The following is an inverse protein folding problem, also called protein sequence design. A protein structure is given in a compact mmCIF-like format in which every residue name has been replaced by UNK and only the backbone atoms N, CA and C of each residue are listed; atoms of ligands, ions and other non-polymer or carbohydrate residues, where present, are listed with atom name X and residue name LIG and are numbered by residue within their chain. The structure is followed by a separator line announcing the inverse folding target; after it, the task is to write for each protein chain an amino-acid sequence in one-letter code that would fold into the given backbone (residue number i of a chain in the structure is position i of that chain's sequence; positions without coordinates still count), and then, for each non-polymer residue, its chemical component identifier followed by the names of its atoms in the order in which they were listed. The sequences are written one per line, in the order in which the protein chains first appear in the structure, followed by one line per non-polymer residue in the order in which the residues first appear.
data_IF_100404404439
#
_entry.id   IF_100404404439
#
_cell.length_a   1.000
_cell.length_b   1.000
_cell.length_c   1.000
_cell.angle_alpha   90.00
_cell.angle_beta   90.00
_cell.angle_gamma   90.00
#
_symmetry.space_group_name_H-M   'P 1'
#
loop_
_entity.id
_entity.type
_entity.pdbx_description
1 polymer ?
#
# COMPACT_ATOMS: atom_id res chain seq x y z
N UNK A 1 26.26 23.60 12.33
CA UNK A 1 24.91 23.09 12.78
C UNK A 1 23.76 22.40 11.68
N UNK A 2 23.88 21.09 11.76
CA UNK A 2 22.73 20.70 10.37
C UNK A 2 21.73 20.70 11.17
N UNK A 3 20.52 21.28 10.73
CA UNK A 3 18.79 21.17 10.90
C UNK A 3 18.44 19.88 10.43
N UNK A 4 18.32 18.82 11.54
CA UNK A 4 17.55 17.78 11.47
C UNK A 4 16.01 18.17 11.02
N UNK A 5 15.70 18.29 9.61
CA UNK A 5 14.67 18.59 8.68
C UNK A 5 14.02 17.28 8.78
N UNK A 6 13.14 17.38 10.13
CA UNK A 6 11.95 16.07 10.80
C UNK A 6 11.02 15.83 9.45
N UNK A 7 11.65 15.01 8.58
CA UNK A 7 10.82 14.59 7.37
C UNK A 7 9.67 13.98 7.98
N UNK A 8 8.61 14.68 7.91
CA UNK A 8 6.97 13.93 8.15
C UNK A 8 6.81 13.35 7.22
N UNK A 9 6.52 11.84 7.43
CA UNK A 9 6.59 10.55 6.18
C UNK A 9 4.80 10.59 6.39
N UNK A 10 4.10 10.82 5.51
CA UNK A 10 2.12 9.80 6.14
C UNK A 10 2.01 9.01 4.70
N UNK A 11 1.39 8.03 5.71
CA UNK A 11 0.49 6.69 4.44
C UNK A 11 -0.40 6.87 4.42
N UNK A 12 -1.23 7.16 3.43
CA UNK A 12 -2.56 8.01 2.91
C UNK A 12 -3.04 7.88 1.60
N UNK A 13 -4.22 7.36 1.71
CA UNK A 13 -5.55 7.18 0.86
C UNK A 13 -5.91 7.88 -0.66
N UNK A 14 -5.40 8.88 -0.27
CA UNK A 14 -6.27 9.86 -1.55
C UNK A 14 -4.62 10.95 -1.88
N UNK A 15 -3.93 10.16 -2.41
CA UNK A 15 -2.12 10.13 -2.66
C UNK A 15 -2.49 11.64 -3.58
N UNK A 16 -3.69 11.80 -4.38
CA UNK A 16 -4.00 12.78 -5.35
C UNK A 16 -4.17 14.43 -4.13
N UNK A 17 -4.78 14.08 -3.07
CA UNK A 17 -5.29 15.00 -2.13
C UNK A 17 -3.63 15.73 -1.59
N UNK A 18 -3.11 14.75 -0.73
CA UNK A 18 -1.85 15.30 -0.07
C UNK A 18 -0.76 15.58 -0.58
N UNK A 19 -0.85 15.65 -2.31
CA UNK A 19 0.24 16.32 -3.11
C UNK A 19 0.57 17.95 -3.21
N UNK A 20 -0.13 18.51 -2.15
CA UNK A 20 0.12 19.94 -1.90
C UNK A 20 1.02 19.64 -0.73
N UNK A 21 1.29 18.84 0.20
CA UNK A 21 2.25 18.96 1.17
C UNK A 21 3.46 19.34 0.87
N UNK A 22 3.85 20.76 0.97
CA UNK A 22 5.42 20.66 0.90
C UNK A 22 6.20 20.67 1.74
N UNK A 23 6.48 19.63 2.69
CA UNK A 23 6.79 19.33 3.76
C UNK A 23 7.55 17.66 3.37
N UNK A 24 6.17 16.90 3.20
CA UNK A 24 5.74 15.53 3.72
C UNK A 24 6.25 14.63 2.48
N UNK A 25 6.93 13.62 2.57
CA UNK A 25 6.86 12.67 1.73
C UNK A 25 5.66 11.56 1.74
N UNK A 26 4.94 11.21 0.84
CA UNK A 26 4.37 10.13 0.53
C UNK A 26 5.26 9.16 0.49
N UNK A 27 4.25 8.08 1.27
CA UNK A 27 4.46 6.74 0.79
C UNK A 27 3.37 6.15 0.73
N UNK A 28 3.48 5.07 -0.57
CA UNK A 28 2.48 4.62 -1.20
C UNK A 28 1.64 3.38 0.17
N UNK A 29 0.50 3.16 0.15
CA UNK A 29 0.53 1.44 0.77
C UNK A 29 0.01 0.69 -0.02
N UNK A 30 1.11 -0.53 -0.11
CA UNK A 30 0.61 -1.77 -0.30
C UNK A 30 -0.52 -2.53 -0.76
N UNK A 31 -1.60 -2.14 0.64
CA UNK A 31 -2.40 -3.04 0.78
C UNK A 31 -3.84 -2.53 -0.32
N UNK A 32 -3.58 -0.90 -0.83
CA UNK A 32 -4.05 -0.68 -1.88
C UNK A 32 -3.87 -1.45 -3.51
N UNK A 33 -2.45 -1.65 -3.79
CA UNK A 33 -2.55 -2.69 -5.06
C UNK A 33 -2.69 -3.79 -4.44
N UNK A 34 -2.73 -4.31 -3.73
CA UNK A 34 -3.15 -5.96 -3.14
C UNK A 34 -5.01 -6.15 -3.75
N UNK A 35 -5.59 -4.94 -2.82
CA UNK A 35 -6.84 -4.76 -3.20
C UNK A 35 -7.76 -4.65 -4.53
N UNK A 36 -7.09 -3.94 -5.14
CA UNK A 36 -6.86 -3.77 -6.78
C UNK A 36 -6.67 -4.75 -7.07
N UNK A 37 -5.72 -5.62 -7.28
CA UNK A 37 -5.51 -6.90 -8.11
C UNK A 37 -6.78 -8.13 -7.82
N UNK A 38 -6.74 -8.09 -5.90
CA UNK A 38 -7.99 -8.38 -5.43
C UNK A 38 -9.44 -8.41 -6.14
N UNK A 39 -9.64 -7.15 -6.51
CA UNK A 39 -11.08 -7.15 -7.07
C UNK A 39 -10.88 -7.09 -8.84
N UNK A 40 -9.49 -7.37 -9.41
CA UNK A 40 -9.37 -7.27 -11.02
C UNK A 40 -9.22 -9.24 -11.16
N UNK A 41 -9.26 -10.12 -10.15
CA UNK A 41 -9.12 -11.73 -10.18
C UNK A 41 -10.73 -12.09 -9.70
N UNK A 42 -11.03 -12.97 -10.79
CA UNK A 42 -12.37 -13.51 -11.05
C UNK A 42 -12.12 -15.20 -9.75
N UNK A 43 -13.18 -15.16 -9.34
CA UNK A 43 -13.26 -15.87 -8.24
C UNK A 43 -13.26 -17.32 -8.07
N UNK A 44 -13.39 -17.80 -9.35
CA UNK A 44 -12.88 -18.92 -9.99
C UNK A 44 -11.61 -19.14 -11.04
N UNK A 45 -10.68 -17.83 -11.13
CA UNK A 45 -9.53 -17.72 -12.00
C UNK A 45 -8.50 -18.46 -11.35
N UNK A 46 -7.88 -19.48 -12.44
CA UNK A 46 -6.69 -20.07 -12.09
C UNK A 46 -5.70 -19.29 -11.18
N UNK A 47 -4.74 -20.07 -10.80
CA UNK A 47 -3.59 -19.52 -9.98
C UNK A 47 -2.45 -18.96 -11.13
N UNK A 48 -2.67 -19.08 -12.10
CA UNK A 48 -1.88 -18.52 -13.18
C UNK A 48 -2.56 -17.20 -13.90
N UNK A 49 -3.66 -16.98 -13.39
CA UNK A 49 -4.25 -15.82 -14.22
C UNK A 49 -3.27 -14.57 -13.45
N UNK A 50 -3.29 -13.61 -14.08
CA UNK A 50 -2.34 -11.97 -14.54
C UNK A 50 -2.58 -11.51 -12.37
N UNK A 51 -4.01 -11.50 -12.34
CA UNK A 51 -4.76 -10.86 -11.15
C UNK A 51 -4.05 -11.76 -10.29
N UNK A 52 -4.20 -12.81 -9.98
CA UNK A 52 -3.82 -13.87 -8.78
C UNK A 52 -2.01 -13.70 -8.74
N UNK A 53 -1.34 -13.45 -9.92
CA UNK A 53 0.29 -13.40 -9.75
C UNK A 53 0.10 -12.18 -9.57
N UNK A 54 -0.28 -11.27 -10.00
CA UNK A 54 -0.74 -9.51 -8.72
C UNK A 54 -0.64 -10.39 -7.34
N UNK A 55 -1.45 -10.77 -6.89
CA UNK A 55 -1.60 -10.78 -5.63
C UNK A 55 -0.71 -11.38 -4.92
N UNK A 56 -0.02 -12.87 -5.98
CA UNK A 56 1.18 -13.44 -5.22
C UNK A 56 2.10 -12.46 -5.08
N UNK A 57 2.66 -11.79 -5.40
CA UNK A 57 3.81 -10.25 -5.64
C UNK A 57 3.24 -9.90 -4.14
N UNK A 58 1.81 -9.59 -3.93
CA UNK A 58 1.65 -8.78 -2.81
C UNK A 58 1.94 -9.02 -1.68
N UNK A 59 0.63 -10.78 -1.74
CA UNK A 59 1.22 -11.69 -0.57
C UNK A 59 2.60 -11.74 -0.13
N UNK A 60 3.69 -12.31 -0.85
CA UNK A 60 4.96 -12.42 -0.60
C UNK A 60 5.46 -11.12 -0.21
N UNK A 61 5.38 -9.68 -0.08
CA UNK A 61 6.23 -8.33 0.11
C UNK A 61 5.53 -8.48 1.41
N UNK A 62 3.98 -8.73 1.90
CA UNK A 62 3.10 -8.75 3.09
C UNK A 62 3.75 -9.76 4.11
N UNK A 63 4.25 -11.03 3.47
CA UNK A 63 5.06 -12.26 4.31
C UNK A 63 6.79 -11.64 4.89
N UNK A 64 7.12 -11.18 4.02
CA UNK A 64 8.72 -11.18 4.22
C UNK A 64 8.42 -9.64 5.28
N UNK A 65 7.54 -9.34 5.20
CA UNK A 65 7.29 -7.82 6.52
C UNK A 65 6.62 -8.88 7.68
N UNK A 66 5.61 -9.03 7.70
CA UNK A 66 5.17 -9.61 8.85
C UNK A 66 7.00 -11.01 9.67
N UNK A 67 7.64 -10.94 8.74
CA UNK A 67 8.89 -12.32 9.35
C UNK A 67 9.67 -10.97 10.00
N UNK A 68 9.92 -9.11 9.73
CA UNK A 68 10.12 -9.22 10.58
C UNK A 68 9.89 -7.74 10.90
N UNK A 69 8.74 -7.85 12.08
CA UNK A 69 7.93 -7.10 12.73
C UNK A 69 8.57 -6.72 14.28
N UNK A 70 9.37 -7.97 14.58
CA UNK A 70 9.99 -7.85 15.98
C UNK A 70 11.56 -7.15 15.46
N UNK A 71 12.04 -7.34 14.33
CA UNK A 71 13.53 -6.55 14.40
C UNK A 71 13.58 -5.06 14.51
N UNK A 72 14.55 -4.74 14.86
CA UNK A 72 14.60 -2.97 14.96
C UNK A 72 14.54 -2.56 13.32
N UNK A 73 14.82 -1.27 13.53
CA UNK A 73 14.84 -0.52 12.38
C UNK A 73 15.48 -0.33 11.57
N UNK A 74 16.65 -0.60 11.87
CA UNK A 74 18.13 -1.10 11.08
C UNK A 74 18.40 -2.10 10.23
N UNK A 75 17.41 -3.23 10.73
CA UNK A 75 17.58 -4.32 10.71
C UNK A 75 16.78 -4.81 9.84
N UNK A 76 15.86 -4.37 9.95
CA UNK A 76 14.64 -4.09 8.72
C UNK A 76 14.41 -3.23 7.48
N UNK A 77 15.41 -2.28 7.93
CA UNK A 77 15.79 -1.26 6.74
C UNK A 77 17.03 -2.30 5.74
N UNK A 78 17.89 -2.68 6.19
CA UNK A 78 18.51 -3.32 5.84
C UNK A 78 18.07 -4.47 5.02
N UNK A 79 16.92 -5.56 5.29
CA UNK A 79 16.19 -6.80 5.04
C UNK A 79 15.53 -6.05 4.40
N UNK A 80 14.93 -5.11 3.98
CA UNK A 80 13.86 -4.35 3.06
C UNK A 80 14.77 -4.51 1.68
N UNK A 81 16.12 -3.61 1.97
CA UNK A 81 17.17 -3.51 0.84
C UNK A 81 17.58 -4.82 0.41
N UNK A 82 17.97 -5.94 0.77
CA UNK A 82 18.03 -7.25 0.28
C UNK A 82 16.85 -7.91 0.03
N UNK A 83 16.07 -7.95 0.36
CA UNK A 83 14.73 -8.92 -0.07
C UNK A 83 13.61 -8.32 -1.03
N UNK A 84 13.53 -7.26 0.18
CA UNK A 84 11.80 -6.66 -0.11
C UNK A 84 12.17 -5.64 -1.75
N UNK A 85 13.73 -5.24 -1.81
CA UNK A 85 13.35 -4.16 -3.03
C UNK A 85 13.75 -5.13 -4.43
N UNK A 86 14.67 -6.14 -4.51
CA UNK A 86 14.58 -6.70 -5.52
C UNK A 86 12.90 -7.36 -6.02
N UNK A 87 12.27 -7.96 -5.03
CA UNK A 87 10.79 -8.34 -5.40
C UNK A 87 10.08 -7.37 -5.57
N UNK A 88 9.84 -6.04 -5.28
CA UNK A 88 9.34 -4.81 -5.80
C UNK A 88 9.46 -4.54 -7.15
N UNK A 89 11.17 -4.95 -7.58
CA UNK A 89 11.48 -4.27 -9.26
C UNK A 89 11.26 -5.34 -9.79
N UNK A 90 10.87 -6.80 -9.39
CA UNK A 90 10.15 -7.22 -10.13
C UNK A 90 9.18 -7.55 -10.15
N UNK A 91 7.88 -7.10 -9.19
CA UNK A 91 6.56 -6.92 -9.54
C UNK A 91 6.41 -5.75 -10.26
N UNK A 92 7.51 -4.28 -10.67
CA UNK A 92 6.83 -3.51 -11.44
C UNK A 92 7.75 -3.78 -12.94
N UNK A 93 8.84 -4.35 -12.68
CA UNK A 93 8.79 -5.52 -14.42
C UNK A 93 7.96 -6.00 -14.81
N UNK A 94 7.34 -7.00 -14.26
CA UNK A 94 6.28 -7.67 -14.41
C UNK A 94 4.68 -6.76 -14.94
N UNK A 95 4.72 -5.97 -14.23
CA UNK A 95 3.86 -5.22 -14.34
C UNK A 95 3.74 -3.77 -15.73
N UNK A 96 5.11 -3.38 -15.83
CA UNK A 96 5.23 -3.31 -17.04
C UNK A 96 6.02 -4.21 -19.01
N UNK A 97 5.74 -5.35 -18.45
CA UNK A 97 5.37 -6.68 -19.17
C UNK A 97 4.43 -6.84 -19.92
N UNK A 98 3.43 -6.41 -19.13
CA UNK A 98 1.68 -6.66 -19.41
C UNK A 98 1.16 -6.13 -20.45
N UNK A 99 1.02 -6.67 -21.63
CA UNK A 99 -0.61 -6.13 -22.64
C UNK A 99 -1.27 -6.25 -22.62
N UNK A 100 -2.15 -5.30 -21.85
CA UNK A 100 -3.34 -5.69 -21.27
C UNK A 100 -3.94 -4.16 -21.77
N UNK A 101 -5.38 -4.60 -22.13
CA UNK A 101 -6.66 -3.44 -22.50
C UNK A 101 -6.61 -2.55 -21.64
N UNK A 102 -6.76 -1.32 -22.15
CA UNK A 102 -7.30 -0.02 -21.33
C UNK A 102 -8.85 0.07 -20.03
N UNK A 103 -8.33 0.74 -19.02
CA UNK A 103 -10.04 0.15 -18.48
C UNK A 103 -10.28 -1.04 -18.20
N UNK A 104 -9.80 -2.31 -17.91
CA UNK A 104 -10.24 -3.54 -17.08
C UNK A 104 -10.01 -3.07 -16.04
N UNK A 105 -10.30 -3.95 -14.87
CA UNK A 105 -10.02 -4.05 -14.06
C UNK A 105 -8.49 -4.32 -13.47
N UNK A 106 -8.02 -5.19 -14.33
CA UNK A 106 -6.59 -5.81 -14.46
C UNK A 106 -5.77 -4.80 -14.85
N UNK A 107 -5.97 -3.59 -15.51
CA UNK A 107 -5.20 -2.82 -16.22
C UNK A 107 -5.11 -1.54 -15.37
N UNK A 108 -6.62 -0.97 -15.14
CA UNK A 108 -6.45 -0.26 -13.62
C UNK A 108 -5.52 -0.62 -12.74
N UNK A 109 -5.32 -1.53 -12.41
CA UNK A 109 -4.64 -2.36 -10.95
C UNK A 109 -3.27 -2.29 -11.43
N UNK A 110 -2.77 -2.23 -12.11
CA UNK A 110 -1.27 -2.30 -13.24
C UNK A 110 -0.90 -0.85 -13.31
N UNK A 111 -1.82 -0.03 -13.95
CA UNK A 111 -1.71 1.68 -14.34
C UNK A 111 -1.39 2.02 -13.25
N UNK A 112 -2.44 1.94 -11.91
CA UNK A 112 -1.96 2.54 -10.61
C UNK A 112 -0.92 2.33 -10.11
N UNK A 113 -1.00 0.76 -10.20
CA UNK A 113 1.42 0.51 -9.35
C UNK A 113 2.17 1.20 -10.09
N UNK A 114 2.11 1.21 -11.37
CA UNK A 114 3.01 1.83 -12.38
C UNK A 114 3.04 3.09 -12.00
N UNK A 115 2.21 3.73 -11.85
CA UNK A 115 1.77 5.55 -11.79
C UNK A 115 2.55 6.21 -10.47
N UNK A 116 2.24 5.47 -9.43
CA UNK A 116 2.96 5.43 -8.25
C UNK A 116 3.76 4.68 -7.63
N UNK A 117 4.93 4.10 -8.54
CA UNK A 117 6.06 3.35 -8.38
C UNK A 117 7.04 4.01 -7.29
N UNK A 118 7.80 5.26 -7.58
CA UNK A 118 8.23 5.84 -6.96
C UNK A 118 7.64 5.94 -4.78
N UNK A 119 6.22 6.43 -5.02
CA UNK A 119 5.84 6.44 -3.56
C UNK A 119 5.32 4.84 -3.04
N UNK A 120 5.62 3.72 -3.53
CA UNK A 120 5.24 2.22 -3.08
C UNK A 120 7.01 1.93 -2.64
N UNK A 121 8.22 2.31 -3.57
CA UNK A 121 9.49 2.19 -3.16
C UNK A 121 9.88 3.12 -2.09
N UNK A 122 9.21 4.69 -1.63
CA UNK A 122 9.45 5.23 -0.28
C UNK A 122 9.90 4.38 0.86
N UNK A 123 8.92 3.24 0.80
CA UNK A 123 8.90 2.33 2.00
C UNK A 123 10.45 1.66 2.49
N UNK A 124 11.56 1.48 1.05
CA UNK A 124 12.66 0.90 1.06
C UNK A 124 13.65 2.26 1.52
N UNK A 125 13.04 3.53 2.14
CA UNK A 125 14.12 4.71 2.34
C UNK A 125 14.17 4.61 4.04
N UNK A 126 13.18 4.28 4.38
CA UNK A 126 13.60 4.43 6.06
C UNK A 126 12.30 2.96 7.03
N UNK A 127 13.23 2.27 7.78
CA UNK A 127 13.12 1.42 8.31
C UNK A 127 11.70 1.58 9.22
N UNK A 128 11.26 2.42 9.38
CA UNK A 128 10.37 3.37 10.29
C UNK A 128 8.93 3.39 9.48
N UNK A 129 8.97 2.92 8.27
CA UNK A 129 7.90 3.32 7.76
C UNK A 129 7.07 1.44 7.53
N UNK A 130 5.99 1.97 7.07
CA UNK A 130 4.92 0.60 7.19
C UNK A 130 4.73 0.48 5.37
N UNK A 131 4.46 -0.77 5.23
CA UNK A 131 4.22 -1.54 4.05
C UNK A 131 2.89 -0.76 3.65
N UNK A 132 2.08 -0.78 4.86
CA UNK A 132 0.39 -1.09 5.20
C UNK A 132 -0.12 -0.09 5.58
N UNK A 133 -1.30 1.04 5.55
CA UNK A 133 -1.84 1.79 6.89
C UNK A 133 -3.01 1.35 7.79
N UNK A 134 -3.29 -0.63 6.98
CA UNK A 134 -4.27 -0.87 7.51
C UNK A 134 -4.59 -0.68 9.07
N UNK A 135 -4.13 -0.91 9.73
CA UNK A 135 -4.09 -0.73 11.51
C UNK A 135 -4.54 0.69 11.85
N UNK A 136 -4.31 1.75 11.07
CA UNK A 136 -4.54 3.04 11.62
C UNK A 136 -5.74 3.45 10.79
N UNK A 137 -6.15 3.15 9.26
CA UNK A 137 -7.18 3.05 8.76
C UNK A 137 -8.20 3.24 9.81
N UNK A 138 -8.46 1.04 9.56
CA UNK A 138 -8.99 0.52 11.01
C UNK A 138 -9.34 1.32 12.48
N UNK A 139 -8.70 1.56 13.03
CA UNK A 139 -8.66 2.20 14.45
C UNK A 139 -9.16 3.85 13.97
N UNK A 140 -8.62 4.89 13.17
CA UNK A 140 -10.03 5.59 12.62
C UNK A 140 -10.91 5.35 12.00
N UNK A 141 -11.09 4.22 11.03
CA UNK A 141 -12.99 4.06 10.56
C UNK A 141 -13.02 3.49 12.20
N UNK A 142 -13.06 2.72 13.29
CA UNK A 142 -13.83 2.43 14.58
C UNK A 142 -13.96 4.18 15.06
N UNK A 143 -13.14 4.71 15.00
CA UNK A 143 -13.30 6.32 15.92
C UNK A 143 -14.10 7.06 15.74
N UNK A 144 -14.46 6.70 14.29
CA UNK A 144 -15.67 7.84 13.32
C UNK A 144 -16.99 7.09 13.33
N UNK A 145 -16.67 5.46 13.46
CA UNK A 145 -17.81 4.84 13.45
C UNK A 145 -18.61 4.90 14.99
N UNK A 146 -18.01 5.04 15.66
CA UNK A 146 -18.04 4.83 17.43
C UNK A 146 -18.72 6.50 17.30
N UNK A 147 -18.35 7.47 16.14
CA UNK A 147 -19.00 9.04 16.53
C UNK A 147 -20.59 8.88 15.84
N UNK A 148 -20.97 7.41 15.40
CA UNK A 148 -22.30 7.46 14.39
C UNK A 148 -23.86 6.87 15.27
N UNK A 149 -23.19 6.80 16.66
CA UNK A 149 -24.25 5.88 17.52
C UNK A 149 -24.23 6.92 18.45
N UNK A 150 -25.53 8.24 18.21
CA UNK A 150 -26.53 9.09 18.83
C UNK A 150 -27.17 9.48 18.03
N UNK A 151 -27.93 8.77 17.15
CA UNK A 151 -29.02 9.97 16.67
C UNK A 151 -30.35 8.92 17.36
N UNK A 152 -30.58 9.00 18.19
CA UNK A 152 -31.86 8.40 18.49
C UNK A 152 -32.81 8.64 18.09
N UNK A 153 -33.58 8.11 16.50
CA UNK A 153 -34.56 8.71 16.20
C UNK A 153 -36.49 8.64 17.60
N UNK A 154 -36.21 8.79 18.47
CA UNK A 154 -37.62 8.99 19.17
C UNK A 154 -38.34 9.71 18.21
N UNK A 155 -39.12 8.97 17.48
CA UNK A 155 -40.76 9.62 17.08
C UNK A 155 -41.10 8.99 17.98
N UNK A 156 -41.90 9.76 19.24
CA UNK A 156 -42.86 9.59 19.70
C UNK A 156 -44.55 9.82 19.25
N UNK A 157 -45.52 9.08 19.11
CA UNK A 157 -46.94 9.37 19.01
C UNK A 157 -47.28 10.13 17.77
#
# INVERSE_FOLDING_TARGET
MRNEATLSLVNCEPLSVYRQLDKAQLVGCWAHVRRKFFEATPKKADRTSLGAKGLAYCDRLFALENDWVDLSTEERLHKRQAELAPLMDEFFNWCRNQSILPGTKLGRAIEYSLKYEELFKAVLQDGRLVLSNNVAERAIKSLVMGRSERVQWTFSA
#
